data_IF_009746853119
#
_entry.id   IF_009746853119
#
_cell.length_a   1.000
_cell.length_b   1.000
_cell.length_c   1.000
_cell.angle_alpha   90.00
_cell.angle_beta   90.00
_cell.angle_gamma   90.00
#
_symmetry.space_group_name_H-M   'P 1'
#
loop_
_entity.id
_entity.type
_entity.pdbx_description
1 polymer ?
#
# COMPACT_ATOMS: atom_id res chain seq x y z
N UNK A 1 -15.90 -39.22 2.73
CA UNK A 1 -15.44 -39.68 3.86
C UNK A 1 -14.27 -40.33 4.19
N UNK A 2 -13.66 -41.18 2.99
CA UNK A 2 -12.67 -42.40 3.03
C UNK A 2 -11.00 -41.50 3.58
N UNK A 3 -11.24 -40.43 2.65
CA UNK A 3 -10.21 -39.33 2.21
C UNK A 3 -9.78 -38.83 3.21
N UNK A 4 -10.71 -38.21 3.89
CA UNK A 4 -11.25 -37.06 4.83
C UNK A 4 -10.63 -35.76 3.84
N UNK A 5 -10.86 -35.39 2.65
CA UNK A 5 -11.03 -34.54 1.51
C UNK A 5 -11.26 -34.29 0.52
N UNK A 6 -11.63 -33.48 -0.33
CA UNK A 6 -12.03 -33.10 -1.66
C UNK A 6 -12.17 -33.98 -2.67
N UNK A 7 -12.10 -34.57 -3.48
CA UNK A 7 -11.64 -35.52 -4.42
C UNK A 7 -12.54 -35.56 -6.05
N UNK A 8 -11.15 -34.91 -6.44
CA UNK A 8 -11.24 -35.29 -8.22
C UNK A 8 -11.85 -36.57 -8.41
N UNK A 9 -12.63 -36.95 -9.31
CA UNK A 9 -13.25 -38.16 -9.53
C UNK A 9 -13.46 -38.46 -10.90
N UNK A 10 -12.60 -39.04 -11.83
CA UNK A 10 -12.81 -39.45 -12.99
C UNK A 10 -13.71 -40.80 -12.87
N UNK A 11 -15.17 -40.64 -13.83
CA UNK A 11 -15.94 -42.12 -14.11
C UNK A 11 -16.62 -42.28 -15.32
N UNK A 12 -17.03 -43.43 -15.81
CA UNK A 12 -18.12 -43.48 -17.07
C UNK A 12 -19.16 -44.34 -17.02
N UNK A 13 -20.16 -44.45 -17.61
CA UNK A 13 -21.23 -45.09 -17.84
C UNK A 13 -21.12 -46.05 -18.50
N UNK A 14 -20.97 -47.50 -18.75
CA UNK A 14 -21.60 -48.51 -19.37
C UNK A 14 -22.47 -49.32 -19.04
N UNK A 15 -23.63 -49.42 -20.22
CA UNK A 15 -24.55 -50.14 -20.22
C UNK A 15 -25.51 -50.14 -18.80
N UNK A 16 -26.05 -48.65 -18.47
CA UNK A 16 -26.39 -48.05 -17.20
C UNK A 16 -25.47 -48.80 -15.77
N UNK A 17 -23.95 -49.11 -15.88
CA UNK A 17 -23.39 -49.45 -15.03
C UNK A 17 -22.68 -48.27 -14.94
N UNK A 18 -22.22 -47.10 -13.28
CA UNK A 18 -21.43 -46.70 -13.05
C UNK A 18 -20.15 -47.30 -12.89
N UNK A 19 -18.96 -46.94 -13.54
CA UNK A 19 -17.61 -46.86 -13.34
C UNK A 19 -16.21 -46.15 -12.72
N UNK A 20 -16.09 -45.92 -11.55
CA UNK A 20 -15.04 -45.57 -11.29
C UNK A 20 -13.65 -45.74 -11.76
N UNK A 21 -13.11 -44.72 -12.62
CA UNK A 21 -11.53 -44.49 -13.32
C UNK A 21 -10.48 -44.15 -12.38
N UNK A 22 -10.51 -43.30 -11.84
CA UNK A 22 -9.83 -42.46 -11.05
C UNK A 22 -9.87 -41.49 -9.97
N UNK A 23 -9.49 -41.51 -8.70
CA UNK A 23 -9.58 -40.48 -7.48
C UNK A 23 -8.17 -39.88 -7.26
N UNK A 24 -8.08 -38.42 -7.49
CA UNK A 24 -7.51 -37.64 -7.00
C UNK A 24 -7.64 -36.50 -6.04
N UNK A 25 -6.77 -35.96 -5.13
CA UNK A 25 -6.76 -34.89 -4.49
C UNK A 25 -7.10 -33.87 -5.30
N UNK A 26 -8.43 -33.40 -5.78
CA UNK A 26 -9.14 -31.79 -6.04
C UNK A 26 -8.05 -30.71 -5.89
N UNK A 27 -7.32 -30.41 -7.04
CA UNK A 27 -7.03 -28.85 -6.95
C UNK A 27 -7.99 -28.16 -6.30
N UNK A 28 -8.01 -26.75 -6.00
CA UNK A 28 -8.40 -25.72 -5.25
C UNK A 28 -8.19 -24.46 -5.38
N UNK A 29 -8.96 -23.82 -5.72
CA UNK A 29 -8.77 -22.04 -5.48
C UNK A 29 -8.82 -21.76 -3.75
N UNK A 30 -8.06 -20.47 -3.72
CA UNK A 30 -8.34 -19.92 -2.40
C UNK A 30 -10.19 -19.92 -1.75
N UNK A 31 -10.72 -19.48 -2.65
CA UNK A 31 -12.71 -19.34 -2.25
C UNK A 31 -12.72 -20.86 -2.34
N UNK A 32 -12.35 -21.95 -2.83
CA UNK A 32 -12.80 -23.05 -2.76
C UNK A 32 -12.09 -23.89 -1.55
N UNK A 33 -11.20 -23.57 -1.21
CA UNK A 33 -10.31 -23.99 -0.01
C UNK A 33 -11.19 -23.70 1.71
N UNK A 34 -11.51 -22.31 1.30
CA UNK A 34 -12.24 -21.88 2.67
C UNK A 34 -13.54 -22.72 2.96
N UNK A 35 -14.45 -22.57 1.30
CA UNK A 35 -15.66 -23.33 1.32
C UNK A 35 -15.84 -24.54 1.90
N UNK A 36 -14.64 -25.39 1.27
CA UNK A 36 -14.75 -26.66 1.42
C UNK A 36 -14.11 -27.07 2.79
N UNK A 37 -13.22 -25.99 3.42
CA UNK A 37 -12.89 -26.39 4.95
C UNK A 37 -13.93 -25.97 6.17
N UNK A 38 -14.91 -24.97 5.50
CA UNK A 38 -15.80 -24.66 6.35
C UNK A 38 -17.18 -26.36 5.98
N UNK A 39 -17.82 -26.04 4.87
CA UNK A 39 -18.74 -27.76 4.64
C UNK A 39 -17.86 -28.45 5.47
N UNK A 40 -16.69 -29.15 5.42
CA UNK A 40 -16.35 -29.95 6.10
C UNK A 40 -16.06 -30.58 7.30
N UNK A 41 -15.99 -29.28 8.42
CA UNK A 41 -16.65 -29.28 9.77
C UNK A 41 -17.92 -29.10 10.03
N UNK A 42 -18.69 -28.52 9.35
CA UNK A 42 -19.74 -28.88 9.13
C UNK A 42 -20.47 -30.51 9.09
N UNK A 43 -19.91 -30.56 8.58
CA UNK A 43 -20.35 -32.37 7.94
C UNK A 43 -19.88 -33.12 8.83
N UNK A 44 -18.89 -32.75 9.97
CA UNK A 44 -18.08 -33.74 11.02
C UNK A 44 -16.68 -34.63 10.62
N UNK A 45 -16.28 -33.92 9.55
CA UNK A 45 -15.19 -34.91 8.34
C UNK A 45 -14.06 -34.68 9.16
N UNK A 46 -13.59 -33.05 9.42
CA UNK A 46 -12.51 -32.83 10.13
C UNK A 46 -12.92 -31.71 11.08
N UNK A 47 -12.76 -31.33 12.29
CA UNK A 47 -12.48 -30.51 13.60
C UNK A 47 -11.94 -28.84 13.10
N UNK A 48 -12.05 -27.96 13.79
CA UNK A 48 -11.51 -26.43 12.95
C UNK A 48 -10.09 -26.41 13.23
N UNK A 49 -9.02 -27.12 13.57
CA UNK A 49 -7.88 -27.31 13.81
C UNK A 49 -7.68 -28.02 12.71
N UNK A 50 -7.78 -28.91 12.42
CA UNK A 50 -7.27 -29.41 11.05
C UNK A 50 -8.04 -28.36 10.28
N UNK A 51 -9.47 -28.32 9.98
CA UNK A 51 -9.35 -26.92 8.91
C UNK A 51 -8.56 -26.10 8.51
N UNK A 52 -8.08 -24.75 9.51
CA UNK A 52 -7.16 -23.82 9.74
C UNK A 52 -5.83 -24.45 9.04
N UNK A 53 -4.92 -25.69 9.85
CA UNK A 53 -3.91 -26.12 8.95
C UNK A 53 -4.38 -26.62 7.25
N UNK A 54 -5.29 -26.47 6.79
CA UNK A 54 -5.18 -26.99 5.36
C UNK A 54 -5.24 -25.76 4.86
N UNK A 55 -5.39 -24.82 5.25
CA UNK A 55 -5.99 -23.39 4.20
C UNK A 55 -4.51 -22.70 4.41
N UNK A 56 -3.92 -22.55 3.24
CA UNK A 56 -2.62 -22.07 3.15
C UNK A 56 -2.95 -20.56 3.40
N UNK A 57 -2.56 -19.51 4.18
CA UNK A 57 -2.20 -18.20 4.27
C UNK A 57 -2.33 -16.91 3.63
N UNK A 58 -0.88 -17.49 2.50
CA UNK A 58 -0.87 -16.68 1.24
C UNK A 58 -1.96 -16.88 0.36
N UNK A 59 -2.81 -18.04 0.24
CA UNK A 59 -4.30 -17.73 -0.15
C UNK A 59 -4.82 -17.09 0.02
N UNK A 60 -5.07 -17.16 1.70
CA UNK A 60 -6.02 -15.48 1.88
C UNK A 60 -6.13 -14.18 1.66
N UNK A 61 -4.93 -13.81 1.60
CA UNK A 61 -4.03 -13.11 0.93
C UNK A 61 -5.04 -12.32 -0.11
N UNK A 62 -4.72 -13.84 -1.20
CA UNK A 62 -5.53 -12.97 -2.75
C UNK A 62 -6.76 -12.52 -2.79
N UNK A 63 -7.65 -13.01 -1.65
CA UNK A 63 -9.36 -12.81 -1.54
C UNK A 63 -9.38 -11.93 -0.68
N UNK A 64 -8.97 -10.94 -0.67
CA UNK A 64 -8.33 -9.46 -0.36
C UNK A 64 -8.45 -8.07 -0.69
N UNK A 65 -7.94 -8.74 -1.63
CA UNK A 65 -7.73 -7.84 -3.08
C UNK A 65 -8.57 -8.07 -4.24
N UNK A 66 -8.74 -6.86 -4.85
CA UNK A 66 -9.98 -6.65 -5.69
C UNK A 66 -9.42 -7.25 -6.45
N UNK A 67 -10.35 -8.15 -7.52
CA UNK A 67 -10.19 -9.08 -8.38
C UNK A 67 -10.54 -8.24 -10.00
N UNK A 68 -10.46 -9.37 -10.77
CA UNK A 68 -10.84 -8.99 -12.58
C UNK A 68 -12.41 -9.68 -12.18
N UNK A 69 -13.26 -9.18 -12.26
CA UNK A 69 -14.79 -9.85 -12.97
C UNK A 69 -14.45 -11.50 -13.79
N UNK A 70 -14.85 -12.41 -13.18
CA UNK A 70 -14.36 -13.61 -13.90
C UNK A 70 -15.60 -14.03 -15.04
N UNK A 71 -16.75 -13.04 -15.26
CA UNK A 71 -17.58 -12.76 -16.63
C UNK A 71 -17.14 -12.09 -17.13
N UNK A 72 -16.20 -11.78 -17.10
CA UNK A 72 -15.40 -9.88 -18.28
C UNK A 72 -14.80 -10.99 -19.48
N UNK A 73 -14.74 -10.25 -20.69
CA UNK A 73 -14.17 -10.70 -21.65
C UNK A 73 -12.84 -9.85 -21.60
N UNK A 74 -12.01 -11.09 -21.67
CA UNK A 74 -10.27 -10.53 -21.61
C UNK A 74 -9.26 -10.41 -22.75
N UNK A 75 -9.29 -9.88 -23.21
CA UNK A 75 -8.08 -9.06 -24.06
C UNK A 75 -6.09 -8.82 -23.26
N UNK A 76 -6.26 -10.47 -23.33
CA UNK A 76 -4.34 -9.96 -22.43
C UNK A 76 -3.95 -10.41 -23.21
N UNK A 77 -2.67 -9.30 -23.12
CA UNK A 77 -1.81 -8.62 -24.18
C UNK A 77 -0.30 -9.51 -23.38
N UNK A 78 -0.14 -9.52 -22.64
CA UNK A 78 1.35 -9.97 -21.95
C UNK A 78 0.60 -10.45 -20.49
N UNK A 79 1.87 -11.62 -19.96
CA UNK A 79 1.92 -11.86 -18.53
C UNK A 79 3.52 -11.97 -18.61
N UNK A 80 3.53 -11.04 -16.82
CA UNK A 80 4.84 -11.03 -16.20
C UNK A 80 4.48 -11.92 -14.85
N UNK A 81 5.45 -11.70 -13.92
CA UNK A 81 5.28 -12.09 -12.51
C UNK A 81 4.37 -11.36 -11.19
N UNK A 82 3.46 -12.24 -11.00
CA UNK A 82 2.41 -11.78 -10.08
C UNK A 82 3.08 -11.27 -8.89
N UNK A 83 3.45 -9.77 -8.65
CA UNK A 83 4.95 -9.07 -7.87
C UNK A 83 3.76 -9.02 -6.31
N UNK A 84 2.78 -8.36 -6.53
CA UNK A 84 1.98 -7.57 -5.43
C UNK A 84 0.15 -8.05 -6.00
N UNK A 85 -0.43 -8.71 -4.91
CA UNK A 85 -1.67 -8.93 -5.29
C UNK A 85 -2.71 -8.09 -5.73
N UNK A 86 -3.90 -8.38 -6.39
CA UNK A 86 -4.94 -7.94 -6.77
C UNK A 86 -4.76 -7.49 -8.23
N UNK A 87 -5.97 -6.85 -8.55
CA UNK A 87 -6.28 -6.35 -10.00
C UNK A 87 -6.53 -4.63 -9.70
N UNK A 88 -6.06 -3.79 -10.71
CA UNK A 88 -6.60 -2.14 -10.83
C UNK A 88 -6.39 -2.16 -12.52
N UNK A 89 -7.32 -1.28 -12.77
CA UNK A 89 -6.76 -0.47 -13.94
C UNK A 89 -6.48 1.23 -14.13
N UNK A 90 -6.19 1.71 -14.94
CA UNK A 90 -6.34 3.09 -15.03
C UNK A 90 -5.04 3.40 -16.72
N UNK A 91 -5.19 5.06 -17.04
CA UNK A 91 -4.50 5.28 -18.21
C UNK A 91 -2.83 5.18 -18.10
N UNK A 92 -2.38 4.43 -18.91
CA UNK A 92 -1.15 4.36 -18.85
C UNK A 92 -0.16 5.66 -19.10
N UNK A 93 0.93 6.09 -17.87
CA UNK A 93 1.91 6.66 -17.71
C UNK A 93 3.45 6.27 -17.66
N UNK A 94 4.10 7.30 -18.40
CA UNK A 94 5.70 6.16 -18.21
C UNK A 94 6.66 7.09 -17.36
N UNK A 95 5.83 8.30 -16.74
CA UNK A 95 6.78 9.00 -15.46
C UNK A 95 5.92 9.14 -14.49
N UNK A 96 7.22 9.26 -13.27
CA UNK A 96 5.99 9.32 -11.81
C UNK A 96 6.22 10.45 -11.58
N UNK A 97 6.48 11.61 -11.99
CA UNK A 97 5.84 13.10 -11.78
C UNK A 97 4.51 13.50 -12.35
N UNK A 98 4.24 12.44 -13.37
CA UNK A 98 2.79 12.72 -14.19
C UNK A 98 1.62 11.51 -12.78
N UNK A 99 2.04 10.62 -12.82
CA UNK A 99 1.41 9.53 -12.52
C UNK A 99 1.17 10.77 -10.96
N UNK A 100 2.28 10.99 -10.36
CA UNK A 100 1.83 11.26 -8.88
C UNK A 100 0.75 12.70 -9.43
N UNK A 101 1.02 13.36 -10.15
CA UNK A 101 -0.23 14.83 -10.44
C UNK A 101 -1.84 14.38 -11.41
N UNK A 102 -1.56 12.95 -11.68
CA UNK A 102 -2.48 12.64 -12.32
C UNK A 102 -3.52 11.82 -11.11
N UNK A 103 -2.86 10.92 -10.54
CA UNK A 103 -3.48 10.46 -9.06
C UNK A 103 -3.78 11.14 -8.29
N UNK A 104 -3.29 12.55 -7.69
CA UNK A 104 -3.67 13.61 -6.91
C UNK A 104 -4.94 14.05 -7.22
N UNK A 105 -5.13 14.17 -8.75
CA UNK A 105 -6.62 15.18 -9.50
C UNK A 105 -7.52 13.70 -9.51
N UNK A 106 -7.32 12.91 -8.41
CA UNK A 106 -8.06 11.48 -8.63
C UNK A 106 -8.43 10.76 -10.21
N UNK A 107 -7.42 10.99 -10.89
CA UNK A 107 -7.65 10.05 -12.49
C UNK A 107 -6.69 8.82 -11.82
N UNK A 108 -7.07 7.58 -12.52
CA UNK A 108 -7.34 6.30 -12.20
C UNK A 108 -5.60 6.08 -13.16
N UNK A 109 -4.46 6.11 -13.03
CA UNK A 109 -3.27 5.69 -13.67
C UNK A 109 -2.86 4.79 -13.57
N UNK A 110 -2.41 3.73 -14.84
CA UNK A 110 -0.81 2.44 -14.42
C UNK A 110 0.32 2.73 -14.49
N UNK A 111 1.56 3.19 -13.77
CA UNK A 111 2.67 3.64 -13.88
C UNK A 111 3.20 2.27 -14.65
N UNK A 112 3.79 2.41 -15.80
CA UNK A 112 3.97 1.73 -16.83
C UNK A 112 6.07 1.88 -17.25
N UNK A 113 6.86 1.10 -16.56
CA UNK A 113 8.67 1.39 -16.45
C UNK A 113 9.46 0.28 -17.37
N UNK A 114 10.43 0.56 -17.41
CA UNK A 114 10.95 -0.28 -17.95
C UNK A 114 11.81 -0.99 -16.56
N UNK A 115 11.93 -0.42 -15.54
CA UNK A 115 12.56 -0.79 -14.27
C UNK A 115 11.95 0.54 -13.19
N UNK A 116 11.56 0.03 -11.73
CA UNK A 116 11.76 1.10 -10.87
C UNK A 116 12.79 1.38 -9.95
N UNK A 117 12.76 2.87 -9.63
CA UNK A 117 13.96 3.01 -8.70
C UNK A 117 13.32 3.35 -7.58
N UNK A 118 14.34 4.11 -6.32
CA UNK A 118 13.35 5.00 -4.96
C UNK A 118 12.97 6.02 -5.66
N UNK A 119 13.43 6.82 -6.60
CA UNK A 119 12.59 8.01 -7.02
C UNK A 119 11.73 7.90 -8.09
N UNK A 120 11.04 6.63 -8.10
CA UNK A 120 9.87 6.68 -8.59
C UNK A 120 8.87 6.57 -7.07
N UNK A 121 9.02 6.60 -6.24
CA UNK A 121 8.18 6.13 -4.82
C UNK A 121 6.72 7.09 -5.17
N UNK A 122 6.98 8.06 -5.78
CA UNK A 122 5.87 9.22 -5.38
C UNK A 122 4.65 9.05 -6.04
N UNK A 123 5.14 8.53 -7.53
CA UNK A 123 4.73 7.92 -8.84
C UNK A 123 3.46 6.85 -8.17
N UNK A 124 4.38 5.49 -7.95
CA UNK A 124 4.21 4.41 -7.14
C UNK A 124 3.04 4.71 -5.85
N UNK A 125 2.93 5.59 -5.06
CA UNK A 125 2.21 6.04 -4.18
C UNK A 125 0.92 6.62 -4.78
N UNK A 126 0.71 7.36 -5.93
CA UNK A 126 -0.40 8.10 -6.81
C UNK A 126 -1.23 7.32 -7.45
N UNK A 127 -0.69 6.13 -8.15
CA UNK A 127 -0.94 5.19 -8.98
C UNK A 127 -1.57 3.84 -8.53
N UNK A 128 -2.53 3.66 -9.64
CA UNK A 128 -3.28 2.85 -9.31
C UNK A 128 -2.82 0.93 -9.05
N UNK A 129 -1.51 0.92 -9.69
CA UNK A 129 -1.06 -0.45 -10.03
C UNK A 129 0.22 0.07 -10.92
N UNK A 130 1.14 -0.50 -11.08
CA UNK A 130 2.93 -1.15 -11.20
C UNK A 130 2.30 -1.97 -12.43
N UNK A 131 3.27 -1.65 -13.74
CA UNK A 131 3.59 -2.74 -14.44
C UNK A 131 5.38 -2.10 -14.74
N UNK A 132 5.86 -3.49 -14.75
CA UNK A 132 7.17 -3.32 -15.64
C UNK A 132 7.74 -4.33 -16.21
N UNK A 133 8.79 -4.09 -17.31
CA UNK A 133 9.21 -4.95 -18.13
C UNK A 133 10.30 -5.89 -17.95
N UNK A 134 11.19 -5.15 -16.95
CA UNK A 134 12.19 -6.05 -16.15
C UNK A 134 11.81 -6.16 -14.78
N UNK A 135 12.27 -6.66 -13.87
CA UNK A 135 12.73 -6.84 -12.32
C UNK A 135 12.24 -8.43 -12.20
N UNK A 136 12.32 -8.79 -10.96
CA UNK A 136 11.64 -10.48 -10.31
C UNK A 136 11.63 -10.19 -9.27
N UNK A 137 10.94 -10.49 -8.75
CA UNK A 137 9.99 -10.54 -7.09
C UNK A 137 10.87 -9.78 -5.93
N UNK A 138 11.91 -9.94 -6.34
CA UNK A 138 12.50 -8.97 -5.13
C UNK A 138 12.93 -7.85 -5.66
N UNK A 139 12.58 -7.24 -7.03
CA UNK A 139 12.76 -5.80 -7.90
C UNK A 139 12.35 -4.81 -6.30
N UNK A 140 12.77 -3.50 -6.49
CA UNK A 140 11.76 -2.47 -5.99
C UNK A 140 10.61 -2.27 -6.24
N UNK A 141 10.51 -2.12 -7.77
CA UNK A 141 8.85 -2.19 -7.87
C UNK A 141 7.96 -3.38 -7.24
N UNK A 142 8.02 -4.51 -6.92
CA UNK A 142 7.57 -6.14 -6.29
C UNK A 142 7.60 -5.70 -4.57
N UNK A 143 8.52 -5.15 -4.37
CA UNK A 143 9.20 -4.89 -2.72
C UNK A 143 7.97 -3.50 -2.33
N UNK A 144 8.12 -2.48 -3.04
CA UNK A 144 7.39 -1.34 -2.22
C UNK A 144 6.27 -1.52 -2.53
N UNK A 145 5.50 -2.05 -3.86
CA UNK A 145 4.14 -2.20 -4.26
C UNK A 145 3.01 -3.56 -3.64
N UNK A 146 4.43 -4.30 -2.76
CA UNK A 146 3.00 -5.58 -1.95
C UNK A 146 3.40 -4.28 -1.06
N UNK A 147 4.22 -3.62 0.07
CA UNK A 147 4.67 -3.02 1.35
C UNK A 147 2.92 -2.33 1.25
N UNK A 148 2.56 -1.00 -0.03
CA UNK A 148 1.75 -0.53 -0.17
C UNK A 148 0.37 -1.61 -0.51
N UNK A 149 0.17 -2.58 -0.73
CA UNK A 149 -0.52 -3.26 -1.22
C UNK A 149 -1.70 -2.80 -2.55
N UNK A 150 -0.46 -2.21 -3.41
CA UNK A 150 -0.83 -2.36 -4.71
C UNK A 150 -0.79 -3.43 -5.54
N UNK A 151 -1.44 -3.41 -6.32
CA UNK A 151 -1.31 -4.44 -7.74
C UNK A 151 -0.01 -4.21 -8.34
N UNK A 152 0.39 -5.33 -8.78
CA UNK A 152 2.03 -4.87 -9.20
C UNK A 152 2.13 -6.45 -10.12
N UNK A 153 2.50 -6.15 -11.60
CA UNK A 153 3.25 -7.05 -12.54
C UNK A 153 4.73 -6.55 -12.73
N UNK A 154 5.26 -7.47 -12.36
CA UNK A 154 6.98 -7.15 -12.97
C UNK A 154 7.86 -8.49 -13.75
N UNK A 155 8.64 -7.98 -14.39
CA UNK A 155 9.08 -8.43 -15.34
C UNK A 155 8.60 -9.34 -16.63
N UNK A 156 7.38 -8.15 -16.86
CA UNK A 156 6.70 -8.84 -17.92
C UNK A 156 7.67 -7.97 -19.70
N UNK A 157 8.10 -9.06 -19.92
CA UNK A 157 9.73 -9.19 -20.88
C UNK A 157 8.71 -8.50 -22.45
N UNK A 158 7.42 -9.02 -22.33
CA UNK A 158 6.71 -8.49 -23.74
C UNK A 158 6.64 -7.77 -23.81
N UNK A 159 6.69 -6.75 -22.84
CA UNK A 159 6.09 -5.49 -22.55
C UNK A 159 7.49 -4.64 -23.03
N UNK A 160 7.26 -4.24 -24.57
CA UNK A 160 8.67 -3.24 -24.64
C UNK A 160 8.16 -1.44 -24.28
N UNK A 161 9.17 -1.10 -23.31
CA UNK A 161 8.58 0.23 -23.42
C UNK A 161 9.03 1.19 -24.25
N UNK A 162 8.89 2.27 -25.08
CA UNK A 162 9.72 3.36 -25.71
C UNK A 162 9.20 4.88 -24.82
N UNK A 163 10.34 5.62 -24.30
CA UNK A 163 9.80 6.76 -23.33
C UNK A 163 9.99 8.02 -24.47
N UNK A 164 10.39 7.48 -25.63
CA UNK A 164 10.37 8.72 -26.48
C UNK A 164 8.89 9.19 -27.12
N UNK A 165 8.31 8.04 -27.62
CA UNK A 165 6.74 8.31 -28.15
C UNK A 165 6.07 7.83 -27.63
N UNK A 166 6.39 7.53 -26.28
CA UNK A 166 5.26 7.21 -24.72
C UNK A 166 4.22 6.58 -25.14
N UNK A 167 4.87 5.10 -25.22
CA UNK A 167 4.48 3.86 -25.83
C UNK A 167 4.68 2.98 -25.09
N UNK A 168 4.07 1.75 -25.24
CA UNK A 168 4.48 0.38 -25.32
C UNK A 168 4.02 -0.45 -26.41
N UNK A 169 4.79 -1.61 -26.64
CA UNK A 169 4.49 -2.67 -27.44
C UNK A 169 4.37 -3.66 -26.81
N UNK A 170 3.74 -4.64 -27.72
CA UNK A 170 3.64 -6.35 -27.31
C UNK A 170 3.13 -7.17 -28.61
N UNK A 171 4.34 -7.54 -28.82
CA UNK A 171 4.17 -8.09 -30.47
C UNK A 171 4.03 -6.98 -31.28
N UNK A 172 2.73 -7.02 -32.40
CA UNK A 172 2.01 -5.85 -33.17
C UNK A 172 1.10 -5.26 -32.30
N UNK A 173 0.88 -5.45 -30.90
CA UNK A 173 -0.19 -4.21 -30.37
C UNK A 173 0.67 -2.84 -29.81
N UNK A 174 0.46 -2.06 -30.06
CA UNK A 174 0.71 -0.94 -29.72
C UNK A 174 -0.35 -0.06 -28.02
N UNK A 175 0.56 0.44 -27.18
CA UNK A 175 -0.62 0.51 -26.46
C UNK A 175 0.23 2.08 -26.28
N UNK A 176 -0.56 3.17 -26.51
CA UNK A 176 -0.18 4.53 -26.30
C UNK A 176 -0.63 5.13 -24.82
N UNK A 177 0.19 6.11 -24.09
CA UNK A 177 0.04 7.29 -23.38
C UNK A 177 -1.43 7.23 -23.20
N UNK A 178 -2.03 7.49 -21.99
CA UNK A 178 -3.09 7.67 -21.58
C UNK A 178 -3.95 6.27 -22.52
N UNK A 179 -3.75 5.20 -23.05
CA UNK A 179 -4.68 4.24 -23.33
C UNK A 179 -5.14 3.73 -21.99
N UNK A 180 -6.07 3.14 -22.26
CA UNK A 180 -6.40 2.34 -20.73
C UNK A 180 -6.00 0.86 -21.09
N UNK A 181 -5.40 0.26 -19.75
CA UNK A 181 -4.92 -0.91 -19.03
C UNK A 181 -5.73 -1.42 -17.93
N UNK A 182 -5.90 -2.85 -18.11
CA UNK A 182 -6.07 -3.41 -16.82
C UNK A 182 -4.33 -4.27 -16.54
N UNK A 183 -4.51 -4.53 -14.91
CA UNK A 183 -3.26 -5.36 -14.81
C UNK A 183 -3.73 -6.28 -13.48
N UNK A 184 -3.50 -7.49 -13.82
CA UNK A 184 -3.95 -8.43 -12.55
C UNK A 184 -2.30 -9.00 -12.02
N UNK A 185 -2.39 -8.62 -10.72
CA UNK A 185 -0.98 -8.93 -9.99
C UNK A 185 -0.91 -10.31 -9.40
N UNK A 186 -2.23 -10.43 -9.08
CA UNK A 186 -2.25 -12.00 -8.58
C UNK A 186 -2.11 -12.99 -9.90
N UNK A 187 -2.33 -13.15 -10.98
CA UNK A 187 -2.09 -14.04 -11.96
C UNK A 187 -0.98 -13.62 -12.84
N UNK A 188 -0.60 -12.08 -12.78
CA UNK A 188 0.31 -11.85 -13.77
C UNK A 188 0.14 -11.26 -14.86
N UNK A 189 -0.74 -11.21 -15.49
CA UNK A 189 -1.84 -11.04 -16.58
C UNK A 189 -2.06 -9.39 -16.53
N UNK A 190 -1.56 -8.92 -17.71
CA UNK A 190 -1.32 -7.20 -18.46
C UNK A 190 -2.44 -7.52 -20.00
N UNK A 191 -3.80 -6.75 -19.62
CA UNK A 191 -5.35 -6.73 -20.31
C UNK A 191 -5.17 -5.41 -20.97
N UNK A 192 -5.71 -5.24 -22.66
CA UNK A 192 -6.25 -4.46 -23.15
C UNK A 192 -7.36 -3.72 -22.22
N UNK A 193 -7.61 -2.18 -22.17
CA UNK A 193 -9.02 -1.90 -21.82
C UNK A 193 -8.86 -1.80 -20.05
N UNK A 194 -10.13 -1.16 -19.60
CA UNK A 194 -10.67 -1.10 -18.35
C UNK A 194 -11.20 -2.20 -18.21
N UNK A 195 -11.20 -3.58 -17.51
CA UNK A 195 -11.86 -4.45 -17.15
C UNK A 195 -12.87 -4.11 -15.85
N UNK A 196 -14.10 -4.78 -15.55
CA UNK A 196 -14.78 -4.78 -14.87
C UNK A 196 -13.85 -5.56 -13.68
N UNK A 197 -13.78 -4.44 -12.18
CA UNK A 197 -13.16 -5.20 -10.81
C UNK A 197 -14.11 -5.80 -9.30
N UNK A 198 -14.49 -6.49 -9.20
CA UNK A 198 -14.76 -7.18 -8.07
C UNK A 198 -13.80 -6.37 -6.78
N UNK A 199 -14.81 -5.82 -5.76
CA UNK A 199 -13.98 -5.45 -4.37
C UNK A 199 -14.11 -6.60 -3.62
N UNK A 200 -13.23 -7.20 -2.71
CA UNK A 200 -13.41 -7.87 -2.13
C UNK A 200 -14.44 -8.15 -0.66
N UNK A 201 -14.72 -9.45 -1.09
CA UNK A 201 -15.97 -10.05 -0.33
C UNK A 201 -15.73 -10.25 0.74
N UNK A 202 -15.58 -9.91 2.01
CA UNK A 202 -15.50 -11.14 3.13
C UNK A 202 -16.62 -12.35 3.21
N UNK A 203 -16.55 -13.36 2.35
CA UNK A 203 -17.41 -14.60 2.54
C UNK A 203 -18.08 -15.09 4.08
N UNK A 204 -19.30 -15.12 4.31
CA UNK A 204 -19.12 -15.93 5.66
C UNK A 204 -18.46 -17.05 6.14
N UNK A 205 -17.87 -17.93 5.00
CA UNK A 205 -17.32 -18.79 5.20
C UNK A 205 -15.62 -18.29 5.83
N UNK A 206 -15.09 -17.31 5.02
CA UNK A 206 -14.14 -16.40 5.32
C UNK A 206 -14.06 -16.03 6.96
N UNK A 207 -14.86 -15.49 7.14
CA UNK A 207 -15.47 -14.67 8.75
C UNK A 207 -15.17 -15.86 9.61
N UNK A 208 -16.11 -17.18 9.38
CA UNK A 208 -15.78 -18.03 10.15
C UNK A 208 -14.78 -18.87 10.30
N UNK A 209 -14.02 -18.57 9.51
CA UNK A 209 -12.28 -19.54 9.46
C UNK A 209 -11.30 -18.58 9.95
N UNK A 210 -11.61 -16.99 10.25
CA UNK A 210 -11.11 -15.79 11.27
C UNK A 210 -11.66 -16.34 12.73
N UNK A 211 -12.58 -16.43 12.75
CA UNK A 211 -13.26 -16.78 14.24
C UNK A 211 -12.71 -17.63 14.78
N UNK A 212 -12.66 -19.21 14.10
CA UNK A 212 -11.66 -20.01 14.57
C UNK A 212 -10.48 -20.21 15.16
N UNK A 213 -9.69 -19.17 14.13
CA UNK A 213 -8.24 -19.16 14.19
C UNK A 213 -8.52 -17.74 15.42
N UNK A 214 -9.33 -17.46 15.78
CA UNK A 214 -9.03 -16.33 16.97
C UNK A 214 -9.48 -17.47 18.32
N UNK A 215 -10.18 -18.43 17.91
CA UNK A 215 -10.17 -19.40 19.17
C UNK A 215 -9.09 -20.10 19.61
N UNK A 216 -8.35 -20.13 18.57
CA UNK A 216 -7.00 -21.50 18.61
C UNK A 216 -5.72 -20.20 18.95
N UNK A 217 -5.51 -19.74 18.26
CA UNK A 217 -4.57 -18.61 18.62
C UNK A 217 -3.51 -17.77 19.33
N UNK A 218 -2.41 -18.02 20.14
CA UNK A 218 -2.06 -17.35 21.33
C UNK A 218 -1.40 -16.22 21.56
N UNK A 219 -1.64 -15.78 20.11
CA UNK A 219 -0.72 -14.34 19.95
C UNK A 219 -1.89 -13.53 19.34
N UNK A 220 -1.52 -11.96 19.96
CA UNK A 220 -2.25 -11.04 19.27
C UNK A 220 -1.65 -10.35 17.91
N UNK A 221 -2.85 -9.85 17.20
CA UNK A 221 -2.37 -8.91 16.04
C UNK A 221 -2.87 -7.17 16.61
N UNK A 222 -1.54 -6.53 16.43
CA UNK A 222 -1.60 -5.43 16.40
C UNK A 222 -1.53 -4.82 14.68
N UNK A 223 -1.89 -3.75 14.72
CA UNK A 223 -2.19 -2.94 13.13
C UNK A 223 -1.55 -1.59 13.41
N UNK A 224 -0.71 -1.13 12.58
CA UNK A 224 0.13 -0.02 12.51
C UNK A 224 -1.15 0.96 11.73
N UNK A 225 -1.12 2.20 12.85
CA UNK A 225 -2.27 3.64 12.42
C UNK A 225 -1.97 4.87 12.46
N UNK A 226 -2.04 5.47 11.96
CA UNK A 226 -1.34 7.11 12.31
C UNK A 226 -2.46 7.83 12.49
N UNK A 227 -3.92 7.45 12.03
CA UNK A 227 -5.35 8.34 11.67
C UNK A 227 -6.43 7.78 12.27
N UNK A 228 -7.51 8.38 12.46
CA UNK A 228 -8.66 7.98 13.29
C UNK A 228 -9.24 6.80 11.61
N UNK A 229 -9.34 7.22 10.80
CA UNK A 229 -9.55 5.90 9.73
C UNK A 229 -8.67 4.70 9.30
N UNK A 230 -7.69 4.84 9.75
CA UNK A 230 -6.72 3.51 9.51
C UNK A 230 -6.79 3.14 11.00
N UNK A 231 -7.37 3.23 12.17
CA UNK A 231 -7.67 2.88 13.60
C UNK A 231 -9.22 2.12 12.92
N UNK A 232 -9.87 2.74 12.29
CA UNK A 232 -11.27 2.28 12.17
C UNK A 232 -10.73 1.20 11.11
N UNK A 233 -10.03 0.72 10.44
CA UNK A 233 -10.41 0.07 9.50
C UNK A 233 -9.22 -0.73 9.83
N UNK A 234 -8.60 -0.61 10.51
CA UNK A 234 -7.91 -2.05 11.16
C UNK A 234 -8.19 -2.50 12.58
N UNK A 235 -9.84 -1.87 12.69
CA UNK A 235 -10.97 -2.58 13.97
C UNK A 235 -11.16 -3.40 12.81
N UNK A 236 -12.20 -3.33 12.06
CA UNK A 236 -13.35 -3.55 10.85
C UNK A 236 -12.14 -4.58 10.73
N UNK A 237 -10.92 -4.82 10.62
CA UNK A 237 -10.00 -6.33 9.44
C UNK A 237 -10.00 -6.80 11.11
N UNK A 238 -10.32 -7.06 12.19
CA UNK A 238 -10.45 -7.64 13.34
C UNK A 238 -8.56 -7.45 14.08
N UNK A 239 -7.63 -6.27 13.92
CA UNK A 239 -6.77 -6.18 14.71
C UNK A 239 -7.13 -6.10 15.96
N UNK A 240 -6.56 -6.26 17.57
CA UNK A 240 -6.94 -5.97 18.46
C UNK A 240 -5.68 -5.37 19.20
N UNK A 241 -5.32 -4.59 18.13
CA UNK A 241 -4.52 -3.10 18.96
C UNK A 241 -4.22 -2.55 18.00
N UNK A 242 -3.28 -1.32 18.09
CA UNK A 242 -2.45 -0.58 17.49
C UNK A 242 -1.01 -0.78 18.15
N UNK A 243 -0.40 -1.54 17.35
CA UNK A 243 0.83 -1.88 17.41
C UNK A 243 2.06 -0.73 17.92
N UNK A 244 1.65 0.21 16.34
CA UNK A 244 2.54 1.51 16.28
C UNK A 244 1.37 2.50 15.92
N UNK A 245 1.78 4.04 16.70
CA UNK A 245 0.98 4.88 15.63
C UNK A 245 2.16 6.17 15.93
N UNK A 246 2.16 6.53 14.93
CA UNK A 246 3.49 7.49 14.66
C UNK A 246 3.14 8.80 14.51
N UNK A 247 3.82 10.06 15.74
CA UNK A 247 3.10 11.15 16.17
C UNK A 247 3.46 12.44 14.69
N UNK A 248 4.43 11.84 14.13
CA UNK A 248 5.22 12.54 13.05
C UNK A 248 4.27 12.45 11.65
N UNK A 249 3.65 11.69 11.23
CA UNK A 249 2.80 11.49 10.64
C UNK A 249 2.03 12.64 10.71
N UNK A 250 1.15 12.15 12.16
CA UNK A 250 0.07 13.77 12.20
C UNK A 250 0.31 14.87 11.68
N UNK A 251 2.03 14.99 12.07
CA UNK A 251 2.29 16.81 11.78
C UNK A 251 2.84 16.73 10.52
N UNK A 252 2.77 15.53 9.27
CA UNK A 252 3.25 16.20 7.99
C UNK A 252 1.95 16.66 7.32
N UNK A 253 0.88 16.51 8.17
CA UNK A 253 -0.24 17.04 7.42
C UNK A 253 -0.08 18.24 6.43
N UNK A 254 -0.48 18.91 5.53
CA UNK A 254 -0.20 20.20 4.77
C UNK A 254 -0.65 21.47 5.67
N UNK A 255 -1.79 21.05 6.30
CA UNK A 255 -2.13 22.25 6.87
C UNK A 255 -1.73 22.00 8.45
N UNK A 256 -1.22 21.52 8.83
CA UNK A 256 -0.60 21.28 10.08
C UNK A 256 1.01 22.05 10.21
N UNK A 257 2.01 21.61 8.94
CA UNK A 257 3.39 21.39 8.36
C UNK A 257 3.81 23.22 8.90
N UNK A 258 2.98 24.16 8.64
CA UNK A 258 3.34 25.22 9.05
C UNK A 258 3.63 25.84 10.58
N UNK A 259 2.92 25.44 11.25
CA UNK A 259 2.83 25.23 12.96
C UNK A 259 4.30 24.66 13.64
N UNK A 260 4.26 23.81 12.52
CA UNK A 260 5.04 22.57 13.49
C UNK A 260 6.56 23.41 13.12
N UNK A 261 6.78 23.69 11.92
CA UNK A 261 8.04 24.77 11.34
C UNK A 261 8.26 25.95 12.31
N UNK A 262 7.03 26.61 12.43
CA UNK A 262 6.81 28.13 13.45
C UNK A 262 7.42 27.27 14.69
N UNK A 263 7.02 26.75 15.05
CA UNK A 263 7.63 25.92 16.49
C UNK A 263 8.88 25.80 16.58
N UNK A 264 9.52 24.79 15.21
CA UNK A 264 10.94 24.48 15.28
C UNK A 264 11.75 25.83 15.00
N UNK A 265 11.59 26.76 14.37
CA UNK A 265 12.15 28.00 14.25
C UNK A 265 11.87 29.18 14.89
N UNK A 266 11.33 28.41 15.93
CA UNK A 266 10.91 29.42 17.33
C UNK A 266 11.90 29.95 18.08
N UNK A 267 12.66 31.28 18.18
CA UNK A 267 13.72 32.06 18.98
C UNK A 267 13.20 32.09 20.04
N UNK A 268 12.17 32.46 20.45
CA UNK A 268 11.93 32.78 21.78
C UNK A 268 10.70 31.48 22.49
N UNK A 269 10.05 31.61 23.93
CA UNK A 269 9.26 30.71 24.40
C UNK A 269 8.01 31.59 24.19
N UNK A 270 7.71 32.29 24.05
CA UNK A 270 6.74 32.75 23.19
C UNK A 270 6.11 32.27 22.24
N UNK A 271 6.98 32.41 21.09
CA UNK A 271 6.68 32.48 19.93
C UNK A 271 6.63 30.69 19.70
N UNK A 272 7.17 29.92 20.61
CA UNK A 272 7.22 28.24 20.49
C UNK A 272 5.99 28.31 20.98
N UNK A 273 5.55 28.46 22.32
CA UNK A 273 4.40 28.20 22.97
C UNK A 273 3.08 28.89 21.98
N UNK A 274 2.92 29.78 21.16
CA UNK A 274 1.94 30.28 20.46
C UNK A 274 2.15 29.02 19.44
N UNK A 275 3.28 28.51 18.90
CA UNK A 275 2.79 28.18 17.60
C UNK A 275 2.61 26.30 18.05
N UNK A 276 2.76 25.47 19.41
CA UNK A 276 2.57 24.68 20.40
C UNK A 276 0.74 24.59 19.97
N UNK A 277 0.22 25.72 20.58
CA UNK A 277 -0.99 25.93 21.24
C UNK A 277 -1.40 25.12 19.56
N UNK A 278 -2.02 25.45 18.80
CA UNK A 278 -2.73 25.21 17.78
C UNK A 278 -2.58 23.63 17.59
N UNK A 279 -1.54 23.18 17.52
CA UNK A 279 -1.05 21.64 17.58
C UNK A 279 -1.47 20.69 18.27
N UNK A 280 -1.32 21.80 19.88
CA UNK A 280 -1.74 20.65 20.74
C UNK A 280 -3.41 20.24 20.52
N UNK A 281 -4.34 21.28 20.25
CA UNK A 281 -5.67 20.98 20.05
C UNK A 281 -5.82 19.96 18.83
N UNK A 282 -5.00 20.07 17.82
CA UNK A 282 -5.66 19.16 16.63
C UNK A 282 -5.03 17.65 16.99
N UNK A 283 -3.95 17.42 17.61
CA UNK A 283 -3.19 16.04 18.00
C UNK A 283 -4.31 15.85 19.44
N UNK A 284 -4.73 15.96 20.34
CA UNK A 284 -5.94 15.91 21.32
C UNK A 284 -6.60 15.57 20.70
N UNK A 285 -7.58 16.00 19.40
CA UNK A 285 -8.50 15.54 18.93
C UNK A 285 -8.22 14.29 18.26
N UNK A 286 -6.76 14.02 17.84
CA UNK A 286 -6.52 12.91 16.28
C UNK A 286 -6.00 11.42 17.59
N UNK A 287 -5.99 11.64 18.31
CA UNK A 287 -5.81 10.85 19.84
C UNK A 287 -7.06 10.36 20.33
N UNK A 288 -7.86 11.54 20.84
CA UNK A 288 -9.09 11.06 21.21
C UNK A 288 -10.05 10.36 19.80
N UNK A 289 -10.29 10.71 19.01
CA UNK A 289 -10.35 9.93 17.43
C UNK A 289 -9.87 8.31 17.75
N UNK A 290 -8.78 8.39 17.47
CA UNK A 290 -8.14 6.94 17.48
C UNK A 290 -8.28 5.82 18.82
N UNK A 291 -8.37 6.86 19.46
CA UNK A 291 -8.85 5.92 21.68
C UNK A 291 -10.00 5.46 21.28
N UNK A 292 -11.04 6.64 20.75
CA UNK A 292 -12.10 5.84 20.62
C UNK A 292 -12.60 5.36 19.83
N UNK A 293 -11.87 5.18 18.16
CA UNK A 293 -11.92 4.29 17.49
C UNK A 293 -10.89 2.48 17.87
N UNK A 294 -10.60 2.51 18.80
CA UNK A 294 -10.12 1.76 19.37
C UNK A 294 -10.18 1.22 20.96
N UNK A 295 -11.59 1.57 21.20
CA UNK A 295 -12.22 1.09 22.94
C UNK A 295 -12.18 -0.16 23.19
N UNK A 296 -11.56 0.09 24.18
CA UNK A 296 -11.23 -1.22 25.00
C UNK A 296 -9.83 -2.04 24.48
N UNK A 297 -9.25 -1.55 23.20
CA UNK A 297 -7.73 -2.18 22.52
C UNK A 297 -6.65 -1.33 22.91
N UNK A 298 -5.55 -1.95 22.91
CA UNK A 298 -4.20 -1.49 23.47
C UNK A 298 -3.65 -0.35 22.18
N UNK A 299 -3.49 0.55 21.94
CA UNK A 299 -3.33 1.85 21.40
C UNK A 299 -2.08 1.66 22.01
N UNK A 300 -0.39 1.95 21.36
CA UNK A 300 1.07 1.77 21.09
C UNK A 300 1.31 3.36 20.64
N UNK A 301 1.64 4.29 21.40
CA UNK A 301 1.64 5.45 20.11
C UNK A 301 3.16 6.07 20.68
N UNK A 302 3.64 5.86 19.52
CA UNK A 302 5.64 6.61 19.36
C UNK A 302 5.56 8.32 19.72
N UNK A 303 6.20 8.24 20.40
CA UNK A 303 6.79 10.35 20.68
C UNK A 303 7.24 10.62 19.19
N UNK A 304 6.94 11.77 19.16
CA UNK A 304 8.31 12.54 18.12
C UNK A 304 9.60 11.71 17.88
N UNK A 305 9.79 11.10 16.95
CA UNK A 305 10.93 10.27 16.31
C UNK A 305 11.95 11.45 15.55
N UNK A 306 10.94 11.61 14.63
CA UNK A 306 12.52 12.03 13.18
C UNK A 306 13.24 13.16 13.84
N UNK A 307 14.45 13.07 13.15
CA UNK A 307 14.98 14.89 13.06
C UNK A 307 14.07 15.79 12.34
N UNK A 308 14.69 16.99 13.61
CA UNK A 308 13.43 18.08 13.55
C UNK A 308 13.65 18.92 11.80
N UNK A 309 14.64 18.91 11.23
CA UNK A 309 15.09 19.12 9.34
C UNK A 309 14.17 18.61 8.71
N UNK A 310 13.55 17.16 9.21
CA UNK A 310 12.86 16.65 8.14
C UNK A 310 11.59 17.53 7.95
N UNK A 311 10.32 18.19 8.89
CA UNK A 311 9.98 18.88 8.89
C UNK A 311 10.02 20.31 8.26
N UNK A 312 11.27 20.85 7.82
CA UNK A 312 11.87 22.10 7.14
C UNK A 312 11.48 22.16 5.81
N UNK A 313 11.53 22.78 5.13
CA UNK A 313 11.78 23.24 3.89
C UNK A 313 12.80 22.82 3.13
N UNK A 314 13.32 21.88 1.85
CA UNK A 314 14.45 21.30 1.30
C UNK A 314 15.47 22.58 1.81
N UNK A 315 16.62 21.84 1.53
CA UNK A 315 17.45 22.95 1.53
C UNK A 315 17.93 23.54 0.35
N UNK A 316 18.27 22.37 -0.18
CA UNK A 316 18.52 22.74 -2.33
C UNK A 316 17.48 23.86 -2.43
N UNK A 317 16.07 23.08 -1.97
CA UNK A 317 15.09 24.30 -2.82
C UNK A 317 15.15 26.14 -2.18
N UNK A 318 15.66 25.94 -0.87
CA UNK A 318 15.58 27.29 -0.50
C UNK A 318 17.36 27.86 -0.86
N UNK A 319 18.35 27.47 -1.30
CA UNK A 319 19.25 27.70 -1.86
C UNK A 319 19.44 28.06 -3.47
N UNK A 320 17.78 27.29 -4.66
CA UNK A 320 17.66 28.19 -5.17
C UNK A 320 17.27 29.05 -5.17
N UNK A 321 15.94 29.21 -4.24
CA UNK A 321 15.16 30.30 -4.06
C UNK A 321 16.16 31.74 -3.51
N UNK A 322 16.69 31.52 -2.80
CA UNK A 322 17.56 32.43 -1.80
C UNK A 322 18.55 33.34 -3.33
N UNK A 323 19.12 31.93 -4.15
CA UNK A 323 20.12 32.76 -5.18
C UNK A 323 19.48 33.39 -6.37
N UNK A 324 18.18 33.11 -6.73
CA UNK A 324 17.38 33.58 -7.55
C UNK A 324 16.98 35.09 -6.93
N UNK A 325 16.60 35.57 -6.08
CA UNK A 325 16.05 36.41 -5.17
C UNK A 325 17.34 37.52 -5.05
N UNK A 326 18.77 36.71 -4.84
CA UNK A 326 19.85 38.00 -4.87
C UNK A 326 20.00 38.10 -6.26
N UNK A 327 19.90 37.21 -7.29
CA UNK A 327 19.85 38.10 -9.22
C UNK A 327 19.01 38.68 -8.92
N UNK A 328 17.88 38.64 -8.79
CA UNK A 328 17.04 39.38 -9.44
C UNK A 328 16.15 40.57 -8.94
N UNK A 329 17.25 40.78 -7.82
CA UNK A 329 17.28 41.78 -6.88
C UNK A 329 15.56 42.80 -6.52
N UNK A 330 14.50 42.45 -6.51
CA UNK A 330 13.04 42.44 -7.30
C UNK A 330 12.32 43.16 -5.29
N UNK A 331 13.07 41.82 -4.91
CA UNK A 331 12.23 41.87 -3.17
C UNK A 331 13.54 41.82 -1.91
N UNK A 332 13.63 42.83 -2.14
CA UNK A 332 14.94 42.56 -0.38
C UNK A 332 14.11 41.99 0.95
N UNK A 333 13.24 42.64 0.93
CA UNK A 333 12.77 42.04 2.16
C UNK A 333 12.05 40.54 2.47
N UNK A 334 12.14 39.81 1.36
CA UNK A 334 11.71 38.27 0.78
C UNK A 334 13.36 37.84 0.72
N UNK A 335 14.34 38.04 0.58
CA UNK A 335 15.58 37.72 0.68
C UNK A 335 16.27 37.83 1.52
N UNK A 336 15.64 38.71 2.78
CA UNK A 336 16.43 38.51 4.08
C UNK A 336 15.55 37.28 4.68
N UNK A 337 13.98 37.47 4.92
CA UNK A 337 13.51 36.50 5.28
C UNK A 337 14.12 35.39 4.85
N UNK A 338 14.12 34.54 3.36
CA UNK A 338 14.55 33.52 3.36
C UNK A 338 16.42 33.03 3.03
N UNK A 339 17.33 33.90 3.41
CA UNK A 339 18.56 33.92 4.20
C UNK A 339 18.34 33.10 5.20
N UNK A 340 17.39 34.08 6.01
CA UNK A 340 17.33 33.58 7.78
C UNK A 340 16.74 32.42 8.12
N UNK A 341 16.32 32.00 7.08
CA UNK A 341 15.15 30.65 6.87
C UNK A 341 16.10 29.70 6.66
N UNK A 342 17.26 29.94 5.57
CA UNK A 342 18.35 29.29 5.06
C UNK A 342 19.15 29.09 6.17
N UNK A 343 19.96 30.30 6.96
CA UNK A 343 20.92 29.68 7.69
C UNK A 343 20.16 29.32 9.06
N UNK A 344 18.77 29.03 9.63
CA UNK A 344 18.01 28.47 10.94
C UNK A 344 18.35 26.81 9.99
N UNK A 345 17.68 26.52 8.70
CA UNK A 345 17.73 25.27 8.25
C UNK A 345 19.25 24.34 8.08
N UNK A 346 19.87 25.11 7.40
CA UNK A 346 21.41 24.98 7.47
C UNK A 346 22.04 24.39 9.13
N UNK A 347 21.60 25.35 10.33
CA UNK A 347 22.13 25.13 11.45
C UNK A 347 21.44 23.34 12.26
N UNK A 348 19.88 23.30 11.34
CA UNK A 348 19.14 22.39 12.09
C UNK A 348 19.61 20.84 10.92
N UNK A 349 20.35 20.98 10.32
CA UNK A 349 20.66 19.87 8.93
C UNK A 349 21.33 19.16 9.57
N UNK A 350 21.53 17.70 10.14
CA UNK A 350 22.44 16.82 10.25
C UNK A 350 22.92 16.12 9.17
N UNK A 351 24.36 15.70 9.13
CA UNK A 351 24.88 14.81 8.40
C UNK A 351 24.37 13.38 8.19
N UNK A 352 23.89 12.86 9.54
CA UNK A 352 23.37 11.33 9.77
C UNK A 352 22.09 11.42 10.98
N UNK A 353 21.19 11.67 10.08
CA UNK A 353 19.68 11.65 10.23
C UNK A 353 19.26 10.82 11.96
N UNK A 354 20.54 9.08 11.76
CA UNK A 354 20.04 8.29 12.83
C UNK A 354 21.30 8.66 13.19
N UNK A 355 22.14 9.30 13.93
CA UNK A 355 23.14 9.98 15.29
C UNK A 355 22.56 10.98 15.61
N UNK A 356 21.71 11.73 14.89
CA UNK A 356 21.39 13.23 15.60
C UNK A 356 20.39 13.66 16.14
N UNK A 357 20.32 14.67 16.61
CA UNK A 357 19.00 14.96 17.63
C UNK A 357 17.55 14.98 17.00
N UNK A 358 17.28 13.33 17.87
CA UNK A 358 16.23 13.29 17.53
C UNK A 358 15.52 11.66 18.34
N UNK A 359 13.88 11.62 18.42
CA UNK A 359 13.66 10.60 19.39
C UNK A 359 13.69 10.94 21.17
N UNK A 360 14.26 10.42 21.76
CA UNK A 360 14.38 10.88 23.23
C UNK A 360 15.75 11.76 23.55
N UNK A 361 16.56 11.85 22.69
CA UNK A 361 17.41 13.16 22.65
C UNK A 361 16.43 14.44 22.72
N UNK A 362 15.45 14.63 21.99
CA UNK A 362 14.79 15.77 21.91
C UNK A 362 14.54 16.81 23.21
N UNK A 363 13.80 15.30 24.24
CA UNK A 363 13.61 15.93 25.33
C UNK A 363 14.77 15.90 26.61
N UNK A 364 16.16 15.47 25.88
CA UNK A 364 17.59 15.88 27.43
C UNK A 364 17.85 17.21 26.86
N UNK A 365 17.83 17.95 25.65
CA UNK A 365 18.63 19.10 25.43
C UNK A 365 17.36 20.40 24.98
#
# INVERSE_FOLDING_TARGET
>A
RHYRDMQDIELTIERGKLYILQTRNGKRTAQAALKIAHDMVGEGLIDKKEALLRIDPEHLAHVLHRQIDSSADLTVLAAGLAASPGAAFGSVVFDANEAEHLGRIGSKVILVRVETTPDDIHGIVQAQGILTSRGGMTSHAAVVTRGMGKPCVCGCEAVKVDYEQQLFTVGSTVVRKGELISIDGTTGQVILGAVPLKDPELSKEYQTILEWADEVRTLQVRANADTPEDAEKSRKFGAQGIGLTRTEHMFMAQERLPYVQRMILATTTEERMGALLPLRIMQENDFYSILKAMHDLPVCIRLLDPPLHEFLPSLEKLLVETTELRIRKDNPQLLEEKERLLAQVVKLHEANPMMGHRGCRLGIT
#
